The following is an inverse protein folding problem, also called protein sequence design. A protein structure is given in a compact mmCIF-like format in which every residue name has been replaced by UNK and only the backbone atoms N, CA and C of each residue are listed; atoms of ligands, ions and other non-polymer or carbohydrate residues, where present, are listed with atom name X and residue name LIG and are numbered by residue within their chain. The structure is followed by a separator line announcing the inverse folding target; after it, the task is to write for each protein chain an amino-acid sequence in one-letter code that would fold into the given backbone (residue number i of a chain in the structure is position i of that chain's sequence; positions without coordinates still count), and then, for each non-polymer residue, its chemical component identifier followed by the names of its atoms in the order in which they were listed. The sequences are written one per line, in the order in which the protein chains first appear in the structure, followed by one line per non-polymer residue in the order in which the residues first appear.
data_IF_669857902909
#
_entry.id   IF_669857902909
#
_cell.length_a   1.000
_cell.length_b   1.000
_cell.length_c   1.000
_cell.angle_alpha   90.00
_cell.angle_beta   90.00
_cell.angle_gamma   90.00
#
_symmetry.space_group_name_H-M   'P 1'
#
loop_
_entity.id
_entity.type
_entity.pdbx_description
1 polymer ?
#
# COMPACT_ATOMS: atom_id res chain seq x y z
N UNK A 1 -7.30 -13.49 -2.76
CA UNK A 1 -7.11 -13.18 -1.49
C UNK A 1 -8.52 -12.62 -1.06
N UNK A 2 -8.98 -13.41 -0.28
CA UNK A 2 -10.13 -12.98 0.48
C UNK A 2 -9.80 -11.81 1.99
N UNK A 3 -10.08 -10.55 1.49
CA UNK A 3 -10.12 -9.90 2.84
C UNK A 3 -11.86 -9.07 3.55
N UNK A 4 -11.41 -8.75 4.65
CA UNK A 4 -12.72 -8.21 5.17
C UNK A 4 -12.91 -7.04 4.92
N UNK A 5 -14.06 -6.52 4.10
CA UNK A 5 -14.76 -5.16 3.30
C UNK A 5 -14.57 -4.36 5.29
N UNK A 6 -13.87 -3.14 4.84
CA UNK A 6 -13.87 -1.94 5.77
C UNK A 6 -14.53 -1.18 5.69
N UNK A 7 -14.18 0.23 6.05
CA UNK A 7 -14.91 1.44 5.41
C UNK A 7 -14.84 1.48 4.06
N UNK A 8 -15.87 2.46 3.44
CA UNK A 8 -15.67 3.14 1.82
C UNK A 8 -14.43 3.06 1.55
N UNK A 9 -14.16 2.80 0.21
CA UNK A 9 -12.87 3.13 -0.02
C UNK A 9 -11.80 2.74 0.48
N UNK A 10 -11.81 2.06 1.64
CA UNK A 10 -10.66 1.58 2.20
C UNK A 10 -9.65 0.43 1.67
N UNK A 11 -8.57 0.32 1.13
CA UNK A 11 -8.32 -0.46 0.46
C UNK A 11 -7.29 -1.51 1.77
N UNK A 12 -7.93 -2.70 2.00
CA UNK A 12 -7.26 -3.94 2.68
C UNK A 12 -5.95 -3.69 2.87
N UNK A 13 -4.64 -3.92 4.19
CA UNK A 13 -3.41 -3.65 4.23
C UNK A 13 -3.10 -5.11 3.70
N UNK A 14 -2.97 -6.20 3.61
CA UNK A 14 -2.84 -7.20 2.80
C UNK A 14 -2.51 -7.07 1.29
N UNK A 15 -3.12 -6.30 0.73
CA UNK A 15 -2.68 -5.56 -0.85
C UNK A 15 -1.11 -5.22 -0.64
N UNK A 16 -0.52 -4.47 0.37
CA UNK A 16 0.57 -3.73 0.51
C UNK A 16 1.71 -5.02 0.46
N UNK A 17 1.07 -5.91 1.67
CA UNK A 17 2.30 -7.03 1.78
C UNK A 17 2.13 -8.13 0.83
N UNK A 18 1.10 -8.26 0.08
CA UNK A 18 1.36 -8.57 -1.15
C UNK A 18 1.87 -8.06 -2.47
N UNK A 19 2.18 -6.63 -2.40
CA UNK A 19 3.59 -5.91 -3.57
C UNK A 19 4.44 -5.93 -2.56
N UNK A 20 5.01 -6.51 -1.32
CA UNK A 20 6.21 -6.43 -1.20
C UNK A 20 6.99 -7.69 -0.88
N UNK A 21 6.02 -9.18 -1.06
CA UNK A 21 6.30 -10.16 -1.30
C UNK A 21 6.35 -10.27 -2.72
N UNK A 22 5.55 -9.83 -3.58
CA UNK A 22 6.23 -9.70 -4.87
C UNK A 22 7.56 -9.19 -6.15
N UNK A 23 7.47 -8.36 -5.00
CA UNK A 23 8.82 -7.61 -5.15
C UNK A 23 9.79 -7.27 -4.59
N UNK A 24 9.90 -8.60 -3.30
CA UNK A 24 11.01 -8.49 -2.58
C UNK A 24 12.40 -9.20 -3.29
N UNK A 25 12.25 -9.62 -4.43
CA UNK A 25 13.37 -9.96 -5.19
C UNK A 25 14.15 -9.08 -6.42
N UNK A 26 13.20 -7.46 -6.15
CA UNK A 26 13.73 -6.80 -6.95
C UNK A 26 14.69 -5.80 -6.29
N UNK A 27 15.74 -5.60 -6.78
CA UNK A 27 17.21 -4.49 -6.45
C UNK A 27 16.59 -3.28 -5.95
N UNK A 28 15.61 -2.57 -6.22
CA UNK A 28 15.18 -1.46 -6.40
C UNK A 28 13.51 -1.77 -5.36
N UNK A 29 13.60 -1.41 -4.33
CA UNK A 29 12.06 -1.49 -3.54
C UNK A 29 11.78 -0.20 -3.39
N UNK A 30 11.80 0.90 -4.26
CA UNK A 30 10.78 2.11 -4.16
C UNK A 30 9.70 1.89 -4.35
N UNK A 31 8.94 2.13 -4.12
CA UNK A 31 7.33 2.02 -3.86
C UNK A 31 6.61 3.44 -3.46
N UNK A 32 5.37 3.62 -4.25
CA UNK A 32 4.56 4.54 -4.06
C UNK A 32 3.05 4.41 -4.48
N UNK A 33 2.63 5.60 -3.25
CA UNK A 33 1.35 4.49 -2.81
C UNK A 33 0.15 6.02 -2.98
N UNK A 34 -0.35 6.62 -4.18
CA UNK A 34 -0.77 7.63 -4.78
C UNK A 34 -2.72 7.84 -4.30
N UNK A 35 -2.91 8.87 -4.26
CA UNK A 35 -4.39 9.32 -3.49
C UNK A 35 -4.28 7.97 -2.13
N UNK A 36 -3.23 8.42 -1.59
CA UNK A 36 -3.70 8.10 0.22
C UNK A 36 -4.04 9.02 0.96
N UNK A 37 -4.65 8.62 1.82
CA UNK A 37 -5.33 9.12 3.60
C UNK A 37 -4.32 8.79 4.80
N UNK A 38 -3.34 8.33 4.48
CA UNK A 38 -2.75 7.82 5.82
C UNK A 38 -1.11 7.79 5.08
N UNK A 39 -0.58 8.06 6.18
CA UNK A 39 1.26 7.37 5.97
C UNK A 39 1.09 5.82 5.53
N UNK A 40 2.32 5.45 5.68
CA UNK A 40 2.82 3.55 5.48
C UNK A 40 4.22 3.97 4.98
N UNK A 41 4.54 3.46 6.50
CA UNK A 41 6.19 3.00 6.61
C UNK A 41 6.89 2.37 5.36
N UNK A 42 7.72 2.55 4.89
CA UNK A 42 8.37 2.09 3.70
C UNK A 42 7.85 2.33 2.31
N UNK A 43 6.89 3.03 2.40
CA UNK A 43 5.93 3.48 1.28
C UNK A 43 6.53 5.18 0.89
N UNK A 44 6.87 5.85 -0.36
CA UNK A 44 6.39 7.10 -0.87
C UNK A 44 5.12 7.30 -1.23
N UNK A 45 4.58 8.57 -0.09
CA UNK A 45 3.10 8.32 -0.11
C UNK A 45 2.77 9.46 -0.65
N UNK A 46 1.47 9.93 -1.65
CA UNK A 46 1.30 10.88 -2.14
C UNK A 46 -0.44 11.14 -2.40
N UNK A 47 -0.98 12.22 -1.54
CA UNK A 47 -2.10 12.22 -1.43
C UNK A 47 -2.30 13.75 -0.84
N UNK A 48 -3.84 14.10 -1.25
CA UNK A 48 -4.20 15.51 -0.32
C UNK A 48 -3.67 15.67 0.97
N UNK A 49 -4.37 14.09 1.78
CA UNK A 49 -4.66 13.86 3.02
C UNK A 49 -3.94 12.99 3.40
N UNK A 50 -2.69 13.27 3.41
CA UNK A 50 -1.37 12.78 3.95
C UNK A 50 -0.72 13.19 4.85
#
# INVERSE_FOLDING_TARGET
IQCKVLRHSKKPHEFRQLIERATQKMTLQNRIELFARQKTDGWDVWGNEV
#
